data_IF_092360210625
#
_entry.id   IF_092360210625
#
_cell.length_a   1.000
_cell.length_b   1.000
_cell.length_c   1.000
_cell.angle_alpha   90.00
_cell.angle_beta   90.00
_cell.angle_gamma   90.00
#
_symmetry.space_group_name_H-M   'P 1'
#
loop_
_entity.id
_entity.type
_entity.pdbx_description
1 polymer ?
#
# COMPACT_ATOMS: atom_id res chain seq x y z
N UNK A 1 49.51 -11.31 -22.45
CA UNK A 1 48.55 -10.65 -21.95
C UNK A 1 48.31 -9.73 -21.63
N UNK A 2 47.48 -8.66 -22.16
CA UNK A 2 47.08 -7.05 -20.91
C UNK A 2 46.01 -7.62 -20.39
N UNK A 3 46.27 -7.49 -18.57
CA UNK A 3 45.58 -7.37 -17.79
C UNK A 3 44.28 -6.24 -17.41
N UNK A 4 44.70 -5.48 -18.49
CA UNK A 4 44.04 -3.79 -18.41
C UNK A 4 42.41 -4.46 -19.31
N UNK A 5 42.28 -5.24 -20.15
CA UNK A 5 40.56 -5.71 -20.85
C UNK A 5 40.41 -6.34 -19.64
N UNK A 6 40.44 -6.97 -19.25
CA UNK A 6 39.93 -7.77 -17.59
C UNK A 6 39.28 -6.98 -16.76
N UNK A 7 40.31 -6.22 -16.23
CA UNK A 7 39.86 -4.91 -15.12
C UNK A 7 38.49 -3.85 -15.90
N UNK A 8 38.83 -3.69 -17.55
CA UNK A 8 37.40 -2.67 -18.01
C UNK A 8 36.54 -3.72 -17.80
N UNK A 9 36.54 -4.62 -18.22
CA UNK A 9 34.78 -5.61 -17.96
C UNK A 9 34.21 -5.58 -17.03
N UNK A 10 34.76 -5.53 -15.28
CA UNK A 10 34.59 -5.46 -14.22
C UNK A 10 34.00 -4.46 -13.78
N UNK A 11 34.13 -3.03 -14.40
CA UNK A 11 33.39 -2.19 -14.13
C UNK A 11 31.82 -1.80 -14.64
N UNK A 12 31.76 -2.85 -15.79
CA UNK A 12 30.27 -2.61 -16.58
C UNK A 12 28.99 -3.18 -15.74
N UNK A 13 29.58 -4.18 -14.98
CA UNK A 13 28.83 -5.11 -14.01
C UNK A 13 28.56 -4.88 -12.33
N UNK A 14 28.11 -2.91 -13.29
CA UNK A 14 27.13 -2.72 -10.81
C UNK A 14 25.64 -2.71 -11.55
N UNK A 15 25.33 -4.29 -11.11
CA UNK A 15 23.80 -3.94 -11.44
C UNK A 15 23.22 -2.75 -10.41
N UNK A 16 22.45 -1.90 -11.48
CA UNK A 16 21.65 -0.78 -10.85
C UNK A 16 20.47 -1.42 -10.43
N UNK A 17 20.24 -1.99 -9.64
CA UNK A 17 18.81 -3.01 -8.47
C UNK A 17 18.91 -2.05 -7.22
N UNK A 18 18.25 -0.43 -7.42
CA UNK A 18 17.82 -0.32 -6.01
C UNK A 18 17.03 0.83 -6.12
N UNK A 19 16.13 0.57 -6.85
CA UNK A 19 14.43 0.72 -7.28
C UNK A 19 13.47 -0.09 -5.95
N UNK A 20 13.75 -1.23 -5.39
CA UNK A 20 12.43 -1.90 -4.91
C UNK A 20 12.33 -1.63 -3.38
N UNK A 21 13.01 -0.79 -2.81
CA UNK A 21 13.31 -0.98 -0.92
C UNK A 21 12.44 0.32 -0.45
N UNK A 22 12.00 1.39 -0.98
CA UNK A 22 11.63 2.25 -0.77
C UNK A 22 10.47 2.50 -0.03
N UNK A 23 9.10 1.66 -0.14
CA UNK A 23 8.38 1.76 0.37
C UNK A 23 8.42 0.88 1.43
N UNK A 24 8.15 1.33 2.91
CA UNK A 24 8.05 0.83 4.08
C UNK A 24 7.19 -0.10 4.24
N UNK A 25 7.36 -0.90 5.29
CA UNK A 25 6.27 -2.39 5.45
C UNK A 25 4.60 -1.66 4.99
N UNK A 26 3.99 -2.45 4.20
CA UNK A 26 2.76 -2.61 4.12
C UNK A 26 1.58 -2.95 5.17
N UNK A 27 0.83 -2.19 4.63
CA UNK A 27 -0.38 -2.71 5.90
C UNK A 27 -1.31 -3.17 5.26
N UNK A 28 -1.93 -4.33 5.42
CA UNK A 28 -3.63 -4.24 4.83
C UNK A 28 -4.37 -3.53 5.75
N UNK A 29 -5.76 -2.67 5.11
CA UNK A 29 -6.53 -1.76 5.54
C UNK A 29 -8.12 -1.73 4.92
N UNK A 30 -8.88 -1.70 5.66
CA UNK A 30 -10.09 -1.24 5.11
C UNK A 30 -10.24 0.24 5.22
N UNK A 31 -10.58 1.24 4.00
CA UNK A 31 -10.58 2.64 3.89
C UNK A 31 -12.13 2.46 3.56
N UNK A 32 -13.08 3.47 4.62
CA UNK A 32 -14.11 3.85 3.96
C UNK A 32 -14.54 5.56 4.42
N UNK A 33 -15.59 5.75 3.46
CA UNK A 33 -15.61 6.58 3.38
C UNK A 33 -17.19 7.54 4.14
N UNK A 34 -17.57 8.50 4.14
CA UNK A 34 -18.97 8.92 4.11
C UNK A 34 -20.33 8.19 3.41
N UNK A 35 -21.02 8.08 4.13
CA UNK A 35 -22.27 7.54 2.74
C UNK A 35 -22.67 8.43 1.58
N UNK A 36 -22.33 9.83 1.41
CA UNK A 36 -22.18 10.44 1.01
C UNK A 36 -21.40 11.36 -0.48
N UNK A 37 -20.58 10.45 -0.32
CA UNK A 37 -18.81 10.42 -0.77
C UNK A 37 -18.97 10.02 -2.18
N UNK A 38 -19.00 11.27 -3.35
CA UNK A 38 -19.10 10.93 -4.69
C UNK A 38 -18.55 10.02 -5.34
N UNK A 39 -18.86 9.09 -5.78
CA UNK A 39 -17.76 8.06 -6.44
C UNK A 39 -16.66 8.24 -7.22
N UNK A 40 -16.44 9.79 -7.72
CA UNK A 40 -14.95 10.54 -8.40
C UNK A 40 -14.38 10.77 -7.47
N UNK A 41 -14.30 10.53 -5.84
CA UNK A 41 -13.70 11.72 -4.97
C UNK A 41 -12.91 9.60 -4.67
N UNK A 42 -13.52 8.80 -4.39
CA UNK A 42 -12.94 7.50 -3.57
C UNK A 42 -12.18 6.54 -5.49
N UNK A 43 -12.75 7.19 -6.83
CA UNK A 43 -11.94 6.89 -7.90
C UNK A 43 -10.54 7.45 -7.99
N UNK A 44 -10.47 9.11 -7.38
CA UNK A 44 -9.23 9.47 -7.66
C UNK A 44 -7.98 8.85 -6.46
N UNK A 45 -9.08 8.22 -4.91
CA UNK A 45 -8.47 7.96 -3.84
C UNK A 45 -7.61 6.75 -4.40
N UNK A 46 -8.19 5.98 -5.10
CA UNK A 46 -7.85 4.38 -5.60
C UNK A 46 -6.16 4.67 -6.40
N UNK A 47 -6.66 5.82 -7.22
CA UNK A 47 -5.90 5.59 -8.48
C UNK A 47 -4.50 6.79 -7.91
N UNK A 48 -4.70 7.62 -6.75
CA UNK A 48 -3.60 7.94 -6.10
C UNK A 48 -2.63 7.05 -5.13
N UNK A 49 -3.43 6.17 -4.51
CA UNK A 49 -2.93 5.04 -3.75
C UNK A 49 -1.99 4.03 -4.17
N UNK A 50 -2.67 3.53 -5.79
CA UNK A 50 -2.05 3.00 -6.92
C UNK A 50 -0.82 3.41 -7.68
N UNK A 51 -0.94 4.65 -7.45
CA UNK A 51 0.33 5.42 -7.69
C UNK A 51 1.62 5.34 -6.89
N UNK A 52 0.81 5.47 -5.39
CA UNK A 52 1.93 5.19 -4.34
C UNK A 52 2.75 4.07 -3.90
N UNK A 53 2.10 3.33 -4.89
CA UNK A 53 2.44 1.78 -4.53
C UNK A 53 1.86 0.47 -3.53
N UNK A 54 0.75 1.48 -3.94
CA UNK A 54 -0.83 0.47 -2.93
C UNK A 54 -1.50 -0.92 -3.67
N UNK A 55 -2.12 -1.29 -3.34
CA UNK A 55 -2.89 -2.23 -4.37
C UNK A 55 -4.14 -2.43 -3.93
N UNK A 56 -5.04 -2.40 -4.70
CA UNK A 56 -6.78 -2.66 -4.17
C UNK A 56 -6.71 -4.16 -4.20
N UNK A 57 -7.48 -4.29 -2.65
CA UNK A 57 -7.94 -6.18 -3.26
C UNK A 57 -8.73 -6.46 -2.98
N UNK A 58 -9.79 -5.28 -2.81
CA UNK A 58 -11.58 -5.60 -2.99
C UNK A 58 -11.91 -3.73 -2.80
N UNK A 59 -13.09 -3.95 -3.57
CA UNK A 59 -13.96 -2.79 -3.68
C UNK A 59 -15.59 -3.16 -3.67
N UNK A 60 -16.02 -2.18 -2.00
CA UNK A 60 -17.52 -2.73 -2.05
C UNK A 60 -18.32 -2.16 -2.52
N UNK A 61 -19.41 -3.15 -2.97
CA UNK A 61 -20.74 -2.38 -3.28
C UNK A 61 -21.37 -1.94 -2.29
N UNK A 62 -21.58 -2.71 -1.22
CA UNK A 62 -22.59 -1.93 0.03
C UNK A 62 -22.46 -1.09 0.61
N UNK A 63 -21.24 -0.08 0.80
CA UNK A 63 -20.17 0.48 1.62
C UNK A 63 -19.62 1.14 0.99
N UNK A 64 -19.31 2.57 0.52
CA UNK A 64 -17.98 3.60 0.20
C UNK A 64 -17.10 3.16 0.82
N UNK A 65 -16.13 2.18 0.02
CA UNK A 65 -15.00 1.79 0.12
C UNK A 65 -14.29 0.96 -0.47
N UNK A 66 -12.91 0.59 0.18
CA UNK A 66 -12.39 -0.49 -0.99
C UNK A 66 -11.13 -0.88 0.49
N UNK A 67 -10.98 -2.34 0.50
CA UNK A 67 -9.64 -2.52 0.86
C UNK A 67 -8.51 -2.60 0.17
N UNK A 68 -7.57 -2.45 0.79
CA UNK A 68 -5.98 -2.05 -0.20
C UNK A 68 -4.80 -2.75 1.14
N UNK A 69 -3.72 -3.25 0.16
CA UNK A 69 -2.76 -3.18 0.58
C UNK A 69 -1.82 -2.73 0.61
N UNK A 70 -1.00 -1.50 1.30
CA UNK A 70 0.05 -0.43 1.03
C UNK A 70 1.11 0.31 2.06
N UNK A 71 1.99 0.85 1.39
CA UNK A 71 2.74 1.10 2.75
C UNK A 71 2.18 2.71 3.27
N UNK A 72 2.60 2.08 4.90
CA UNK A 72 1.89 3.37 5.62
C UNK A 72 1.97 4.92 5.07
N UNK A 73 3.11 5.65 4.40
CA UNK A 73 3.08 6.50 4.37
C UNK A 73 2.18 7.05 2.38
N UNK A 74 1.67 6.24 2.10
CA UNK A 74 0.46 6.15 0.54
C UNK A 74 -0.92 6.47 1.66
N UNK A 75 -0.81 5.80 2.66
CA UNK A 75 -2.26 5.77 3.61
C UNK A 75 -2.08 6.88 3.85
N UNK A 76 -1.36 7.96 4.65
CA UNK A 76 -1.60 8.86 5.43
C UNK A 76 -2.06 10.02 4.10
N UNK A 77 -1.79 10.22 3.24
CA UNK A 77 -2.23 10.78 1.95
C UNK A 77 -3.39 10.76 1.78
N UNK A 78 -4.15 9.65 1.76
CA UNK A 78 -5.63 9.65 1.64
C UNK A 78 -6.68 10.21 2.33
N UNK A 79 -5.75 10.63 3.59
CA UNK A 79 -6.68 11.70 4.29
C UNK A 79 -6.49 12.85 3.87
N UNK A 80 -5.68 13.69 3.04
CA UNK A 80 -5.63 14.96 2.41
C UNK A 80 -5.90 15.24 1.36
N UNK A 81 -6.63 13.94 0.81
CA UNK A 81 -6.93 14.13 -0.76
C UNK A 81 -8.75 14.77 -0.99
N UNK A 82 -9.22 14.92 0.31
CA UNK A 82 -10.13 15.61 0.40
C UNK A 82 -10.92 15.61 1.82
N UNK A 83 -11.12 17.44 2.14
CA UNK A 83 -11.13 17.74 3.95
C UNK A 83 -13.00 17.10 3.87
N UNK A 84 -13.42 17.40 2.87
CA UNK A 84 -15.32 17.11 3.14
C UNK A 84 -15.83 15.59 2.84
N UNK A 85 -14.79 14.91 2.81
CA UNK A 85 -14.90 13.28 2.75
C UNK A 85 -13.89 12.36 2.98
N UNK A 86 -13.12 12.76 4.38
CA UNK A 86 -11.91 12.29 4.79
C UNK A 86 -12.68 10.85 4.83
N UNK A 87 -11.71 9.99 4.49
CA UNK A 87 -12.06 8.44 5.21
C UNK A 87 -11.74 7.91 6.70
N UNK A 88 -12.17 6.82 6.92
CA UNK A 88 -11.81 6.06 8.09
C UNK A 88 -11.13 5.07 7.38
N UNK A 89 -9.69 4.74 8.01
CA UNK A 89 -8.81 3.41 7.53
C UNK A 89 -8.19 2.85 8.70
N UNK A 90 -8.84 1.62 8.83
CA UNK A 90 -8.93 0.54 9.96
C UNK A 90 -8.08 -0.18 9.51
N UNK A 91 -6.60 -0.98 9.91
CA UNK A 91 -5.80 -2.29 9.70
C UNK A 91 -6.64 -3.46 9.85
N UNK A 92 -6.57 -3.92 8.68
CA UNK A 92 -7.34 -5.27 8.29
C UNK A 92 -6.77 -6.20 9.63
N UNK A 93 -7.62 -7.09 10.67
CA UNK A 93 -7.61 -8.15 11.50
C UNK A 93 -8.08 -9.36 11.48
N UNK A 94 -7.21 -10.14 11.61
CA UNK A 94 -7.50 -11.37 11.98
C UNK A 94 -8.78 -11.99 13.32
N UNK A 95 -9.62 -12.64 12.55
CA UNK A 95 -10.47 -12.84 13.64
C UNK A 95 -10.41 -14.28 13.74
N UNK A 96 -10.58 -15.18 14.82
CA UNK A 96 -10.01 -16.86 15.04
C UNK A 96 -11.91 -16.78 15.04
N UNK A 97 -12.40 -18.77 15.26
CA UNK A 97 -13.53 -18.85 15.33
C UNK A 97 -13.99 -18.07 16.96
N UNK A 98 -13.05 -18.36 17.54
CA UNK A 98 -13.78 -18.51 19.16
C UNK A 98 -13.78 -16.63 19.32
N UNK A 99 -13.69 -15.86 18.29
CA UNK A 99 -14.29 -14.74 18.51
C UNK A 99 -13.24 -13.62 19.31
N UNK A 100 -12.18 -14.14 19.39
CA UNK A 100 -10.59 -13.49 19.41
C UNK A 100 -10.13 -12.88 18.29
N UNK A 101 -9.61 -11.64 18.63
CA UNK A 101 -9.02 -11.00 17.67
C UNK A 101 -7.29 -11.08 17.63
N UNK A 102 -6.68 -12.07 16.74
CA UNK A 102 -5.05 -12.17 17.06
C UNK A 102 -4.36 -11.01 16.04
N UNK A 103 -3.72 -10.08 16.65
CA UNK A 103 -2.92 -9.11 16.32
C UNK A 103 -2.02 -9.87 15.75
N UNK A 104 -1.33 -10.01 14.44
CA UNK A 104 -0.85 -10.86 13.38
C UNK A 104 0.60 -11.04 13.85
N UNK A 105 0.89 -11.35 15.35
CA UNK A 105 1.55 -12.07 15.46
C UNK A 105 1.59 -13.49 16.20
N UNK A 106 1.87 -14.20 15.62
CA UNK A 106 1.73 -15.52 16.19
C UNK A 106 2.92 -15.74 16.81
N UNK A 107 1.93 -15.86 18.50
CA UNK A 107 2.18 -16.71 19.08
C UNK A 107 2.65 -18.09 19.19
N UNK A 108 4.01 -18.39 18.84
CA UNK A 108 4.74 -19.56 19.07
C UNK A 108 4.43 -20.49 20.31
#
# INVERSE_FOLDING_TARGET
>A
MNFHILTLLWAFLLPTVLAETRLGPEKAVLVTYPSKTPASVIEKAILALEAAGGKITHKFVLIKGFAATAPATALEMLSSLSVDFAPWIEEDQMVTANGDLSSGVNKA
#
